data_IF_553616495490
#
_entry.id   IF_553616495490
#
_cell.length_a   1.000
_cell.length_b   1.000
_cell.length_c   1.000
_cell.angle_alpha   90.00
_cell.angle_beta   90.00
_cell.angle_gamma   90.00
#
_symmetry.space_group_name_H-M   'P 1'
#
loop_
_entity.id
_entity.type
_entity.pdbx_description
1 polymer ?
#
# COMPACT_ATOMS: atom_id res chain seq x y z
N UNK A 1 -12.91 -9.52 -5.62
CA UNK A 1 -11.97 -8.93 -4.76
C UNK A 1 -10.71 -9.71 -6.09
N UNK A 2 -9.58 -9.24 -6.31
CA UNK A 2 -8.32 -9.62 -6.97
C UNK A 2 -7.62 -10.68 -6.08
N UNK A 3 -6.96 -11.99 -6.61
CA UNK A 3 -6.35 -12.56 -5.87
C UNK A 3 -4.66 -11.42 -5.56
N UNK A 4 -4.73 -12.14 -4.64
CA UNK A 4 -3.63 -11.69 -4.20
C UNK A 4 -2.60 -12.82 -3.08
N UNK A 5 -2.62 -13.86 -4.06
CA UNK A 5 -2.01 -15.29 -3.31
C UNK A 5 -0.35 -15.12 -3.98
N UNK A 6 0.07 -14.64 -4.97
CA UNK A 6 1.38 -14.29 -5.34
C UNK A 6 2.18 -12.90 -5.19
N UNK A 7 1.09 -12.37 -3.62
CA UNK A 7 1.53 -10.67 -3.52
C UNK A 7 2.94 -11.07 -2.66
N UNK A 8 4.08 -10.47 -3.18
CA UNK A 8 5.28 -10.07 -2.25
C UNK A 8 5.49 -8.71 -1.40
N UNK A 9 5.10 -8.64 -0.44
CA UNK A 9 4.99 -7.55 0.31
C UNK A 9 6.13 -6.73 0.67
N UNK A 10 6.13 -5.66 0.60
CA UNK A 10 7.28 -4.66 0.66
C UNK A 10 6.65 -3.82 2.20
N UNK A 11 6.98 -3.73 2.91
CA UNK A 11 7.09 -2.82 4.02
C UNK A 11 7.87 -1.53 3.93
N UNK A 12 6.81 -0.31 4.63
CA UNK A 12 7.78 0.57 4.63
C UNK A 12 8.42 0.91 5.24
N UNK A 13 9.83 1.79 4.77
CA UNK A 13 10.72 2.61 5.53
C UNK A 13 10.24 3.19 6.89
N UNK A 14 8.99 3.62 6.95
CA UNK A 14 8.46 4.62 7.98
C UNK A 14 8.05 3.80 9.00
N UNK A 15 7.92 2.19 8.37
CA UNK A 15 7.45 1.41 9.46
C UNK A 15 8.06 1.38 10.87
N UNK A 16 7.88 2.41 11.93
CA UNK A 16 8.99 2.35 13.02
C UNK A 16 8.10 1.91 14.24
N UNK A 17 8.73 1.44 15.48
CA UNK A 17 7.69 0.76 16.90
C UNK A 17 6.51 1.96 16.75
N UNK A 18 6.36 3.27 16.05
CA UNK A 18 5.62 4.27 16.32
C UNK A 18 3.95 3.88 16.21
N UNK A 19 3.80 3.03 14.98
CA UNK A 19 2.41 2.64 14.84
C UNK A 19 1.58 2.52 14.08
N UNK A 20 2.22 2.54 12.37
CA UNK A 20 1.25 3.02 11.55
C UNK A 20 2.50 2.40 10.28
N UNK A 21 2.73 0.77 10.67
CA UNK A 21 3.26 -0.05 9.56
C UNK A 21 2.65 -0.28 8.46
N UNK A 22 2.62 -0.03 7.05
CA UNK A 22 1.98 -0.39 5.70
C UNK A 22 2.82 -1.20 5.04
N UNK A 23 2.42 -2.34 4.52
CA UNK A 23 2.67 -3.51 3.57
C UNK A 23 2.23 -2.93 2.00
N UNK A 24 3.29 -2.92 1.34
CA UNK A 24 2.40 -2.80 -0.51
C UNK A 24 3.47 -3.95 -0.80
N UNK A 25 2.40 -4.23 -1.99
CA UNK A 25 2.60 -5.20 -3.14
C UNK A 25 2.33 -4.75 -4.21
N UNK A 26 3.59 -4.77 -5.41
CA UNK A 26 3.38 -4.19 -6.71
C UNK A 26 3.64 -4.95 -7.55
N UNK A 27 3.81 -6.15 -7.41
CA UNK A 27 4.34 -7.17 -8.24
C UNK A 27 2.97 -7.97 -9.46
N UNK A 28 1.68 -7.89 -8.88
CA UNK A 28 0.67 -8.64 -9.22
C UNK A 28 0.23 -7.69 -10.52
N UNK A 29 -0.25 -8.69 -11.57
CA UNK A 29 -0.64 -7.90 -13.12
C UNK A 29 -1.76 -7.35 -12.40
N UNK A 30 -1.72 -5.76 -12.78
CA UNK A 30 -2.91 -5.41 -12.83
C UNK A 30 -3.31 -4.71 -11.79
N UNK A 31 -2.30 -4.93 -10.35
CA UNK A 31 -3.42 -4.48 -9.08
C UNK A 31 -2.31 -4.34 -8.08
N UNK A 32 -2.46 -3.28 -7.46
CA UNK A 32 -1.41 -2.91 -5.92
C UNK A 32 -2.10 -3.46 -4.80
N UNK A 33 -1.70 -4.01 -3.71
CA UNK A 33 -2.13 -4.12 -2.66
C UNK A 33 -1.56 -3.59 -1.21
N UNK A 34 -2.20 -2.71 -0.60
CA UNK A 34 -1.89 -2.11 0.57
C UNK A 34 -2.43 -2.88 1.70
N UNK A 35 -1.89 -3.50 3.12
CA UNK A 35 -2.78 -3.90 3.60
C UNK A 35 -1.74 -3.11 5.25
N UNK A 36 -2.53 -3.57 6.62
CA UNK A 36 -1.97 -3.33 7.72
C UNK A 36 -0.99 -4.34 7.60
N UNK A 37 0.28 -3.65 8.61
CA UNK A 37 1.57 -5.09 8.87
C UNK A 37 0.89 -5.23 10.07
N UNK A 38 0.48 -4.75 11.38
CA UNK A 38 -0.26 -5.49 11.79
C UNK A 38 -1.12 -6.57 12.49
N UNK A 39 -1.97 -5.99 11.02
CA UNK A 39 -2.83 -7.13 10.62
C UNK A 39 -2.49 -7.61 9.07
N UNK A 40 -2.14 -8.67 9.20
CA UNK A 40 -1.53 -9.73 7.81
C UNK A 40 -2.72 -10.39 7.66
N UNK A 41 -3.54 -10.96 8.47
CA UNK A 41 -4.59 -11.79 7.80
C UNK A 41 -5.74 -11.30 7.90
N UNK A 42 -6.08 -9.46 7.96
CA UNK A 42 -7.14 -8.40 7.61
C UNK A 42 -7.00 -8.04 6.60
N UNK A 43 -7.89 -7.62 6.32
CA UNK A 43 -8.56 -7.25 4.64
C UNK A 43 -7.57 -6.24 4.18
N UNK A 44 -6.72 -6.71 3.00
CA UNK A 44 -6.12 -5.82 2.27
C UNK A 44 -6.91 -4.75 1.22
N UNK A 45 -6.59 -3.72 0.95
CA UNK A 45 -7.28 -2.67 0.34
C UNK A 45 -6.38 -3.11 -1.38
N UNK A 46 -6.95 -2.58 -2.40
CA UNK A 46 -6.72 -3.13 -3.79
C UNK A 46 -6.78 -1.45 -4.61
N UNK A 47 -5.99 -1.63 -5.41
CA UNK A 47 -5.69 -0.49 -6.35
C UNK A 47 -5.55 -0.85 -7.70
N UNK A 48 -6.09 -0.05 -8.84
CA UNK A 48 -5.60 -0.39 -10.28
C UNK A 48 -4.16 0.54 -10.35
N UNK A 49 -3.23 0.52 -10.75
CA UNK A 49 -1.95 0.80 -10.85
C UNK A 49 -1.98 2.27 -11.09
N UNK A 50 -2.86 2.59 -12.19
CA UNK A 50 -3.09 4.25 -12.42
C UNK A 50 -3.75 5.32 -11.38
N UNK A 51 -4.35 4.09 -10.44
CA UNK A 51 -5.31 5.04 -9.30
C UNK A 51 -4.22 5.38 -8.43
N UNK A 52 -3.55 3.91 -8.01
CA UNK A 52 -2.73 4.39 -6.78
C UNK A 52 -1.29 4.88 -7.11
N UNK A 53 -1.04 5.24 -8.68
CA UNK A 53 0.27 6.29 -8.83
C UNK A 53 -0.70 8.07 -8.73
N UNK A 54 -2.10 7.92 -8.86
CA UNK A 54 -2.93 9.14 -8.89
C UNK A 54 -2.93 9.37 -6.84
N UNK A 55 -2.83 8.43 -5.95
CA UNK A 55 -2.97 8.57 -4.86
C UNK A 55 -1.70 8.93 -4.20
N UNK A 56 -0.88 8.41 -4.55
CA UNK A 56 0.31 9.02 -3.96
C UNK A 56 0.97 10.47 -4.24
N UNK A 57 0.54 10.64 -5.78
CA UNK A 57 0.70 12.18 -5.84
C UNK A 57 -0.01 12.94 -5.14
N UNK A 58 -1.07 12.99 -4.98
CA UNK A 58 -1.85 13.49 -4.14
C UNK A 58 -1.48 13.87 -2.67
N UNK A 59 -1.37 12.97 -2.06
CA UNK A 59 -0.60 12.42 -0.62
C UNK A 59 0.51 13.13 -0.98
N UNK A 60 1.42 13.28 -1.44
CA UNK A 60 2.39 14.26 -1.66
C UNK A 60 2.33 15.50 -2.08
N UNK A 61 1.32 15.97 -2.61
CA UNK A 61 0.97 17.36 -2.90
C UNK A 61 0.80 17.93 -1.84
N UNK A 62 -0.34 17.13 -1.20
CA UNK A 62 -1.04 17.51 0.64
C UNK A 62 -0.33 17.82 1.44
N UNK A 63 1.03 17.04 1.39
CA UNK A 63 2.28 17.00 2.47
C UNK A 63 3.41 17.86 2.27
N UNK A 64 3.12 18.72 1.03
CA UNK A 64 3.80 20.26 0.58
C UNK A 64 3.26 20.95 0.59
N UNK A 65 1.77 21.09 1.29
CA UNK A 65 1.38 22.39 1.55
C UNK A 65 1.66 23.44 2.47
N UNK A 66 2.84 24.34 2.50
CA UNK A 66 2.51 24.93 4.35
C UNK A 66 1.54 25.38 5.00
#
# INVERSE_FOLDING_TARGET
>A
MPDLTGAIWRKSSRSNNAGECVEVAANLPGVIGLRDSKDRNGPALTFEPSAWSRFVGGVKQAAHHP
#
